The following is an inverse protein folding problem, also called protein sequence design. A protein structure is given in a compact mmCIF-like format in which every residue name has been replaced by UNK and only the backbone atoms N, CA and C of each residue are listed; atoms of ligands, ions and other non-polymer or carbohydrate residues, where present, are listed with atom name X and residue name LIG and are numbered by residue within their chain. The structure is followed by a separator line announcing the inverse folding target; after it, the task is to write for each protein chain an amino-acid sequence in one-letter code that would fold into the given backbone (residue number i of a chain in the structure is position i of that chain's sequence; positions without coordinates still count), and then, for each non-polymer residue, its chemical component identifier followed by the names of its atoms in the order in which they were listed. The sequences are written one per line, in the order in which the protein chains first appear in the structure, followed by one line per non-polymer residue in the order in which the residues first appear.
data_IF_730290558455
#
_entry.id   IF_730290558455
#
_cell.length_a   1.000
_cell.length_b   1.000
_cell.length_c   1.000
_cell.angle_alpha   90.00
_cell.angle_beta   90.00
_cell.angle_gamma   90.00
#
_symmetry.space_group_name_H-M   'P 1'
#
loop_
_entity.id
_entity.type
_entity.pdbx_description
1 polymer ?
#
# COMPACT_ATOMS: atom_id res chain seq x y z
N UNK A 1 10.14 -6.75 5.89
CA UNK A 1 9.07 -6.09 5.85
C UNK A 1 8.42 -4.76 5.87
N UNK A 2 7.80 -4.24 4.72
CA UNK A 2 8.06 -2.75 4.45
C UNK A 2 6.90 -1.53 5.25
N UNK A 3 7.37 -0.32 5.73
CA UNK A 3 6.43 0.27 6.48
C UNK A 3 4.77 0.47 5.32
N UNK A 4 5.33 0.45 4.19
CA UNK A 4 3.82 0.64 2.89
C UNK A 4 3.58 -0.43 2.59
N UNK A 5 3.67 -1.89 3.32
CA UNK A 5 2.75 -2.78 3.25
C UNK A 5 2.14 -2.67 4.10
N UNK A 6 2.33 -2.24 5.66
CA UNK A 6 1.76 -1.81 6.48
C UNK A 6 0.77 -0.81 6.78
N UNK A 7 1.11 0.65 5.68
CA UNK A 7 0.17 1.73 5.75
C UNK A 7 -0.18 1.71 4.20
N UNK A 8 -0.06 1.89 3.25
CA UNK A 8 -0.14 2.05 2.00
C UNK A 8 -1.19 0.69 1.38
N UNK A 9 -0.92 -0.46 1.64
CA UNK A 9 -2.15 -1.21 1.25
C UNK A 9 -3.44 -1.29 2.17
N UNK A 10 -2.97 -1.35 3.26
CA UNK A 10 -4.22 -1.25 4.30
C UNK A 10 -5.60 0.08 3.48
N UNK A 11 -4.63 1.09 3.71
CA UNK A 11 -5.96 1.86 3.19
C UNK A 11 -6.16 1.88 1.77
N UNK A 12 -5.63 1.22 0.64
CA UNK A 12 -6.08 1.54 -0.71
C UNK A 12 -6.84 -0.03 -0.62
N UNK A 13 -6.70 -0.72 0.23
CA UNK A 13 -8.07 -1.92 0.64
C UNK A 13 -8.81 -1.38 0.94
N UNK A 14 -9.15 -0.73 1.85
CA UNK A 14 -10.23 -0.37 2.64
C UNK A 14 -11.15 0.91 1.33
N UNK A 15 -10.41 1.72 0.69
CA UNK A 15 -10.68 2.30 0.06
C UNK A 15 -11.49 2.11 -1.69
N UNK A 16 -10.89 0.47 -1.61
CA UNK A 16 -11.46 -0.05 -2.68
C UNK A 16 -13.01 -1.43 -2.31
N UNK A 17 -12.98 -1.64 -0.92
CA UNK A 17 -13.89 -2.49 -0.51
C UNK A 17 -14.85 -1.37 -0.40
N UNK A 18 -14.92 -0.08 0.53
CA UNK A 18 -15.90 0.93 -0.09
C UNK A 18 -16.38 0.83 -1.03
N UNK A 19 -15.82 1.82 -2.25
CA UNK A 19 -16.32 1.58 -3.64
C UNK A 19 -16.50 0.94 -4.26
N UNK A 20 -16.21 -0.19 -4.30
CA UNK A 20 -16.94 -1.66 -4.55
C UNK A 20 -18.22 -2.17 -4.04
N UNK A 21 -18.86 -1.65 -2.53
CA UNK A 21 -19.61 -2.27 -2.24
C UNK A 21 -20.74 -1.03 -1.99
N UNK A 22 -20.27 -0.09 -2.42
CA UNK A 22 -20.95 1.42 -2.35
C UNK A 22 -22.18 0.93 -3.57
N UNK A 23 -22.26 -0.13 -4.84
CA UNK A 23 -23.32 0.02 -5.80
C UNK A 23 -23.48 -1.35 -5.94
N UNK A 24 -24.51 -1.84 -6.43
CA UNK A 24 -24.60 -3.46 -6.73
C UNK A 24 -24.26 -3.47 -8.02
N UNK A 25 -23.60 -2.57 -8.93
CA UNK A 25 -23.10 -2.79 -10.24
C UNK A 25 -22.39 -3.91 -10.58
N UNK A 26 -21.04 -3.57 -9.35
CA UNK A 26 -19.98 -4.46 -9.31
C UNK A 26 -20.56 -6.06 -8.74
N UNK A 27 -21.37 -6.25 -7.87
CA UNK A 27 -21.52 -7.11 -7.51
C UNK A 27 -22.90 -6.93 -6.76
N UNK A 28 -23.63 -8.07 -7.84
CA UNK A 28 -24.90 -7.82 -7.50
C UNK A 28 -25.67 -8.68 -6.35
N UNK A 29 -25.42 -8.03 -5.14
CA UNK A 29 -26.18 -8.37 -3.93
C UNK A 29 -26.89 -7.36 -3.24
N UNK A 30 -27.90 -7.37 -2.13
CA UNK A 30 -28.75 -6.52 -2.26
C UNK A 30 -28.02 -5.16 -0.90
N UNK A 31 -26.97 -5.61 -0.33
CA UNK A 31 -26.71 -4.76 0.99
C UNK A 31 -25.13 -4.41 1.03
N UNK A 32 -24.48 -3.94 1.02
CA UNK A 32 -23.16 -3.37 1.17
C UNK A 32 -22.42 -4.52 2.31
N UNK A 33 -22.95 -4.90 3.71
CA UNK A 33 -22.62 -6.10 4.35
C UNK A 33 -22.54 -7.61 3.28
N UNK A 34 -23.50 -7.37 2.49
CA UNK A 34 -23.60 -9.20 1.86
C UNK A 34 -22.25 -8.93 0.70
N UNK A 35 -22.10 -7.94 0.17
CA UNK A 35 -21.44 -7.45 -0.93
C UNK A 35 -19.85 -7.78 -0.36
N UNK A 36 -19.64 -7.74 0.67
CA UNK A 36 -18.53 -7.54 2.12
C UNK A 36 -18.00 -8.89 2.27
N UNK A 37 -19.09 -9.68 2.36
CA UNK A 37 -18.92 -10.88 3.04
C UNK A 37 -18.78 -12.14 1.65
N UNK A 38 -19.13 -11.57 0.49
CA UNK A 38 -19.20 -12.09 -0.66
C UNK A 38 -17.59 -11.85 -1.28
N UNK A 39 -16.90 -10.78 -0.96
CA UNK A 39 -15.36 -10.57 -1.40
C UNK A 39 -14.60 -10.78 -0.11
N UNK A 40 -14.78 -11.13 1.07
CA UNK A 40 -14.46 -11.81 2.18
C UNK A 40 -14.48 -13.58 1.93
N UNK A 41 -15.26 -13.83 1.30
CA UNK A 41 -15.45 -15.43 1.02
C UNK A 41 -14.72 -15.52 -0.46
N UNK A 42 -14.32 -14.80 -1.18
CA UNK A 42 -14.11 -14.86 -2.62
C UNK A 42 -12.49 -14.81 -2.14
N UNK A 43 -11.96 -13.68 -1.01
CA UNK A 43 -10.71 -13.89 -0.69
C UNK A 43 -10.05 -15.65 -0.02
N UNK A 44 -10.96 -15.81 0.80
CA UNK A 44 -10.80 -17.16 1.58
C UNK A 44 -10.70 -18.03 0.35
N UNK A 45 -11.89 -18.48 -0.11
CA UNK A 45 -11.63 -19.48 -1.47
C UNK A 45 -10.30 -19.43 -2.20
N UNK A 46 -10.25 -18.00 -2.61
CA UNK A 46 -8.45 -17.58 -2.98
C UNK A 46 -7.07 -18.36 -2.40
N UNK A 47 -7.44 -17.91 -1.22
CA UNK A 47 -6.15 -18.32 -0.45
C UNK A 47 -5.84 -19.95 0.18
N UNK A 48 -6.90 -20.40 -0.03
CA UNK A 48 -7.10 -21.99 0.14
C UNK A 48 -7.78 -21.61 2.08
N UNK A 49 -8.90 -22.39 2.34
CA UNK A 49 -9.47 -22.70 3.76
C UNK A 49 -8.18 -22.62 5.26
N UNK A 50 -7.47 -22.78 4.59
CA UNK A 50 -6.20 -23.18 5.59
C UNK A 50 -5.50 -21.64 6.27
N UNK A 51 -5.93 -20.17 6.06
CA UNK A 51 -5.39 -19.32 6.66
C UNK A 51 -6.10 -17.95 7.02
N UNK A 52 -6.08 -17.55 8.24
CA UNK A 52 -7.18 -15.83 8.14
C UNK A 52 -5.93 -15.12 8.15
N UNK A 53 -5.34 -15.20 7.10
CA UNK A 53 -4.16 -13.82 6.94
C UNK A 53 -4.89 -12.77 7.38
N UNK A 54 -5.87 -12.12 6.58
CA UNK A 54 -6.81 -11.06 6.37
C UNK A 54 -7.99 -11.31 7.24
N UNK A 55 -7.94 -10.53 8.30
CA UNK A 55 -9.07 -10.75 9.79
C UNK A 55 -10.40 -10.92 9.05
N UNK A 56 -11.72 -11.78 9.43
CA UNK A 56 -13.18 -11.65 8.59
C UNK A 56 -13.47 -10.50 8.87
N UNK A 57 -13.31 -9.63 10.41
CA UNK A 57 -13.92 -8.50 10.73
C UNK A 57 -13.29 -7.51 9.29
N UNK A 58 -12.48 -7.55 8.70
CA UNK A 58 -11.68 -6.76 7.96
C UNK A 58 -12.87 -6.44 6.99
N UNK A 59 -13.67 -7.20 6.50
CA UNK A 59 -14.82 -7.47 5.58
C UNK A 59 -16.43 -7.19 6.20
N UNK A 60 -16.09 -6.32 6.99
CA UNK A 60 -17.49 -6.10 7.86
C UNK A 60 -17.20 -4.25 7.87
N UNK A 61 -18.49 -3.98 7.61
CA UNK A 61 -19.21 -2.31 7.55
C UNK A 61 -18.55 -1.86 9.01
N UNK A 62 -18.31 -2.55 9.70
CA UNK A 62 -17.81 -1.71 11.62
C UNK A 62 -16.51 -0.81 11.00
N UNK A 63 -15.81 -1.85 10.38
CA UNK A 63 -14.30 -1.44 9.84
C UNK A 63 -14.06 -0.40 9.51
N UNK A 64 -15.48 -0.31 8.29
CA UNK A 64 -15.19 -0.02 6.99
C UNK A 64 -16.08 1.56 7.35
N UNK A 65 -16.74 2.05 8.63
CA UNK A 65 -17.63 2.89 8.80
C UNK A 65 -16.36 3.96 9.13
N UNK A 66 -16.10 4.90 8.09
CA UNK A 66 -15.69 6.26 9.00
C UNK A 66 -16.54 6.80 10.30
N UNK A 67 -16.09 6.64 11.25
CA UNK A 67 -16.93 7.38 12.52
C UNK A 67 -17.26 9.07 12.55
N UNK A 68 -18.45 10.11 12.99
CA UNK A 68 -18.80 11.11 12.49
C UNK A 68 -17.69 11.81 12.89
N UNK A 69 -16.30 11.57 13.37
CA UNK A 69 -15.64 12.69 13.47
C UNK A 69 -14.33 11.86 13.61
N UNK A 70 -13.79 10.43 13.14
CA UNK A 70 -12.49 10.13 12.64
C UNK A 70 -12.65 9.20 11.74
N UNK A 71 -11.80 8.68 11.33
CA UNK A 71 -11.55 7.35 10.34
C UNK A 71 -10.99 6.71 10.71
N UNK A 72 -11.28 5.37 10.27
CA UNK A 72 -10.78 3.70 11.16
C UNK A 72 -9.64 3.96 10.22
N UNK A 73 -8.77 4.29 11.55
CA UNK A 73 -7.36 3.36 11.27
C UNK A 73 -7.10 1.61 11.54
N UNK A 74 -6.89 1.23 10.58
CA UNK A 74 -6.84 -0.23 10.50
C UNK A 74 -5.47 -0.69 11.10
N UNK A 75 -5.42 -1.06 12.22
CA UNK A 75 -4.20 -1.79 12.62
C UNK A 75 -3.53 -3.05 11.97
N UNK A 76 -2.67 -3.32 12.53
CA UNK A 76 -1.96 -4.90 11.92
C UNK A 76 -2.79 -6.03 12.71
N UNK A 77 -3.51 -5.57 13.35
CA UNK A 77 -4.09 -6.89 14.01
C UNK A 77 -5.41 -7.37 12.84
N UNK A 78 -5.68 -6.35 11.71
CA UNK A 78 -6.34 -7.05 10.76
C UNK A 78 -6.12 -7.43 9.79
N UNK A 79 -4.67 -6.83 9.21
CA UNK A 79 -4.03 -7.13 7.83
C UNK A 79 -2.65 -7.32 8.53
N UNK A 80 -2.00 -8.15 8.66
CA UNK A 80 -0.39 -8.02 8.77
C UNK A 80 0.59 -7.82 7.48
N UNK A 81 1.22 -7.50 7.17
CA UNK A 81 2.48 -7.18 6.22
C UNK A 81 2.55 -7.92 5.30
N UNK A 82 2.69 -9.44 6.32
CA UNK A 82 2.36 -10.71 5.23
C UNK A 82 1.25 -11.32 4.48
N UNK A 83 0.52 -11.20 4.76
CA UNK A 83 -1.08 -11.33 4.34
C UNK A 83 -1.17 -9.42 3.21
N UNK A 84 -0.70 -8.59 3.70
CA UNK A 84 -1.63 -7.49 2.86
C UNK A 84 -0.96 -7.38 1.29
N UNK A 85 0.70 -8.03 1.61
CA UNK A 85 1.02 -8.23 0.30
C UNK A 85 0.29 -9.30 -0.89
N UNK A 86 0.02 -10.54 -0.20
CA UNK A 86 -0.98 -11.70 -1.05
C UNK A 86 -2.38 -11.28 -1.23
N UNK A 87 -2.90 -9.80 -0.05
CA UNK A 87 -4.52 -9.42 -0.04
C UNK A 87 -4.26 -8.59 -1.69
N UNK A 88 -2.87 -8.20 -2.11
CA UNK A 88 -2.82 -6.73 -2.41
C UNK A 88 -2.80 -7.78 -4.23
N UNK A 89 -2.55 -8.76 -4.46
CA UNK A 89 -2.75 -9.46 -5.22
C UNK A 89 -4.19 -9.89 -5.54
N UNK A 90 -4.74 -10.67 -4.72
CA UNK A 90 -6.16 -10.81 -4.43
C UNK A 90 -7.06 -9.15 -5.02
N UNK A 91 -6.51 -8.38 -4.28
CA UNK A 91 -7.68 -6.90 -4.79
C UNK A 91 -6.94 -6.66 -6.42
N UNK A 92 -5.82 -6.70 -6.61
CA UNK A 92 -5.49 -6.53 -8.23
C UNK A 92 -6.16 -7.55 -9.41
N UNK A 93 -6.57 -8.49 -9.06
CA UNK A 93 -7.21 -9.76 -9.54
C UNK A 93 -8.54 -9.32 -10.14
N UNK A 94 -9.11 -8.91 -8.84
CA UNK A 94 -10.69 -8.51 -8.76
C UNK A 94 -11.09 -7.06 -9.43
N UNK A 95 -9.80 -6.31 -9.55
CA UNK A 95 -9.91 -4.91 -9.74
C UNK A 95 -10.42 -4.81 -11.53
N UNK A 96 -9.07 -6.07 -11.96
CA UNK A 96 -8.92 -6.35 -12.92
C UNK A 96 -10.24 -7.22 -13.64
N UNK A 97 -11.00 -7.82 -12.92
CA UNK A 97 -12.51 -8.24 -13.46
C UNK A 97 -13.01 -7.98 -13.67
N UNK A 98 -13.48 -6.80 -12.63
CA UNK A 98 -14.26 -5.85 -12.90
C UNK A 98 -14.20 -4.50 -14.06
N UNK A 99 -13.02 -4.34 -14.02
CA UNK A 99 -12.08 -3.51 -15.69
C UNK A 99 -12.63 -4.46 -16.80
N UNK A 100 -12.61 -5.86 -16.64
CA UNK A 100 -12.78 -6.56 -17.64
C UNK A 100 -14.49 -6.72 -17.98
N UNK A 101 -15.41 -7.01 -16.83
CA UNK A 101 -16.30 -7.52 -16.67
C UNK A 101 -17.82 -5.72 -17.07
N UNK A 102 -17.11 -4.95 -16.74
CA UNK A 102 -17.88 -3.60 -16.82
C UNK A 102 -17.28 -2.37 -17.62
N UNK A 103 -16.02 -2.34 -17.89
CA UNK A 103 -14.99 -1.74 -18.67
C UNK A 103 -15.19 0.02 -17.94
N UNK A 104 -16.02 0.33 -17.07
CA UNK A 104 -15.93 2.08 -17.07
C UNK A 104 -14.65 2.23 -16.44
N UNK A 105 -14.69 3.53 -16.88
CA UNK A 105 -13.50 4.51 -16.52
C UNK A 105 -12.36 4.29 -15.06
N UNK A 106 -13.32 4.16 -14.03
CA UNK A 106 -13.35 3.94 -12.63
C UNK A 106 -12.64 3.01 -12.34
N UNK A 107 -13.15 1.81 -13.09
CA UNK A 107 -12.90 0.48 -13.21
C UNK A 107 -11.42 0.27 -13.68
N UNK A 108 -11.32 1.05 -14.72
CA UNK A 108 -9.99 0.90 -15.32
C UNK A 108 -8.97 1.63 -14.39
N UNK A 109 -9.30 2.68 -13.82
CA UNK A 109 -8.19 3.28 -12.91
C UNK A 109 -8.32 2.61 -11.69
N UNK A 110 -8.98 1.55 -11.28
CA UNK A 110 -9.06 0.83 -10.28
C UNK A 110 -8.14 -0.11 -10.14
N UNK A 111 -7.94 -0.72 -11.49
CA UNK A 111 -6.96 -2.04 -12.03
C UNK A 111 -5.95 -1.66 -11.87
N UNK A 112 -5.31 -0.25 -12.71
CA UNK A 112 -4.44 0.62 -12.80
C UNK A 112 -3.58 1.19 -12.02
N UNK A 113 -4.12 1.22 -10.46
CA UNK A 113 -3.67 2.02 -8.91
C UNK A 113 -3.87 0.35 -8.48
N UNK A 114 -4.43 -1.02 -8.03
CA UNK A 114 -3.83 -2.24 -7.82
C UNK A 114 -2.63 -2.72 -8.56
N UNK A 115 -3.04 -2.65 -9.74
CA UNK A 115 -1.51 -3.37 -10.70
C UNK A 115 -0.75 -2.30 -10.91
N UNK A 116 -0.07 -1.09 -10.91
CA UNK A 116 0.89 -0.16 -10.53
C UNK A 116 1.36 -1.08 -9.06
N UNK A 117 0.76 -0.88 -8.03
CA UNK A 117 1.42 -0.93 -6.76
C UNK A 117 2.01 -2.28 -6.48
N UNK A 118 1.16 -3.63 -7.33
CA UNK A 118 1.27 -4.65 -7.17
C UNK A 118 2.86 -5.02 -7.68
N UNK A 119 2.82 -4.43 -9.69
CA UNK A 119 3.94 -4.57 -9.96
C UNK A 119 5.38 -3.81 -9.02
N UNK A 120 5.14 -3.15 -8.46
CA UNK A 120 6.36 -2.25 -7.76
C UNK A 120 6.90 -3.60 -6.77
N UNK A 121 5.96 -3.99 -6.23
CA UNK A 121 5.94 -5.33 -5.00
C UNK A 121 6.87 -6.33 -5.31
N UNK A 122 6.15 -6.65 -6.72
CA UNK A 122 6.83 -7.85 -6.89
C UNK A 122 8.04 -6.97 -7.93
N UNK A 123 8.44 -6.09 -8.48
CA UNK A 123 9.56 -5.53 -8.84
C UNK A 123 11.09 -6.36 -7.37
N UNK A 124 10.72 -5.45 -6.06
CA UNK A 124 11.14 -5.21 -5.21
C UNK A 124 11.28 -6.66 -4.21
N UNK A 125 10.29 -7.73 -5.12
CA UNK A 125 10.43 -8.99 -4.17
C UNK A 125 11.45 -9.87 -5.27
N UNK A 126 10.93 -9.76 -6.50
CA UNK A 126 12.06 -10.48 -7.45
C UNK A 126 13.57 -9.93 -7.35
N UNK A 127 14.04 -8.66 -6.95
CA UNK A 127 15.17 -8.47 -6.99
C UNK A 127 15.96 -8.55 -5.86
N UNK A 128 17.45 -8.76 -5.75
CA UNK A 128 18.05 -8.36 -4.88
C UNK A 128 18.64 -6.57 -3.75
N UNK A 129 19.23 -6.88 -3.35
CA UNK A 129 19.68 -5.23 -3.18
C UNK A 129 19.87 -4.48 -4.26
N UNK A 130 20.06 -4.44 -5.27
CA UNK A 130 20.39 -3.57 -6.44
C UNK A 130 19.49 -4.02 -7.37
N UNK A 131 19.00 -3.13 -8.18
CA UNK A 131 18.10 -2.97 -9.14
C UNK A 131 18.74 -3.10 -10.56
N UNK A 132 18.84 -4.01 -11.26
CA UNK A 132 19.17 -3.71 -12.74
C UNK A 132 18.47 -2.18 -13.41
N UNK A 133 19.04 -1.56 -14.63
CA UNK A 133 18.45 -0.81 -15.57
C UNK A 133 17.27 -1.10 -15.97
N UNK A 134 16.73 -2.37 -16.04
CA UNK A 134 15.20 -2.29 -16.81
C UNK A 134 13.99 -2.10 -15.35
N UNK A 135 14.47 -2.82 -14.22
CA UNK A 135 14.05 -2.69 -13.15
C UNK A 135 13.57 -1.66 -12.31
N UNK A 136 14.94 -0.76 -12.48
CA UNK A 136 15.07 1.21 -11.89
C UNK A 136 13.82 1.35 -12.67
N UNK A 137 13.86 1.42 -14.28
CA UNK A 137 12.55 2.05 -15.15
C UNK A 137 11.49 1.63 -14.88
N UNK A 138 11.44 0.68 -14.21
CA UNK A 138 10.03 -0.23 -14.08
C UNK A 138 9.33 -0.05 -12.68
N UNK A 139 10.47 0.61 -11.74
CA UNK A 139 9.71 0.70 -11.06
C UNK A 139 9.31 2.32 -10.93
N UNK A 140 10.02 3.19 -11.72
CA UNK A 140 9.24 4.64 -11.82
C UNK A 140 7.92 4.25 -12.87
N UNK A 141 8.12 3.89 -13.69
CA UNK A 141 6.86 3.73 -14.72
C UNK A 141 5.53 3.42 -13.90
N UNK A 142 5.58 2.16 -13.36
CA UNK A 142 4.49 1.11 -11.98
C UNK A 142 4.15 2.56 -11.12
N UNK A 143 4.89 3.15 -10.21
CA UNK A 143 5.20 4.37 -9.44
C UNK A 143 4.28 5.28 -9.83
N UNK A 144 4.42 5.91 -11.31
CA UNK A 144 3.56 6.50 -12.11
C UNK A 144 2.28 6.20 -12.18
N UNK A 145 1.99 4.99 -12.67
CA UNK A 145 0.87 5.03 -12.99
C UNK A 145 -0.06 4.40 -11.97
N UNK A 146 0.24 3.74 -10.64
CA UNK A 146 -0.08 3.61 -9.18
C UNK A 146 -0.63 5.44 -8.95
N UNK A 147 0.07 6.34 -8.52
CA UNK A 147 -0.10 8.13 -8.20
C UNK A 147 -0.83 8.72 -9.30
N UNK A 148 -0.94 8.51 -10.82
CA UNK A 148 -1.91 8.71 -11.36
C UNK A 148 -2.85 8.20 -11.61
N UNK A 149 -3.20 7.01 -11.42
CA UNK A 149 -4.50 6.07 -11.24
C UNK A 149 -5.61 6.95 -9.35
N UNK A 150 -4.26 7.03 -8.39
CA UNK A 150 -5.03 7.28 -7.32
C UNK A 150 -5.12 8.78 -7.01
N UNK A 151 -4.38 9.63 -8.13
CA UNK A 151 -4.89 11.37 -8.22
C UNK A 151 -6.29 11.24 -8.94
N UNK A 152 -6.63 10.54 -10.00
CA UNK A 152 -7.69 10.67 -10.93
C UNK A 152 -9.20 10.28 -9.79
N UNK A 153 -8.63 9.37 -9.32
CA UNK A 153 -9.70 8.79 -7.99
C UNK A 153 -10.42 9.48 -7.25
N UNK A 154 -9.20 10.20 -6.77
CA UNK A 154 -8.93 11.66 -5.47
C UNK A 154 -9.77 12.38 -5.64
N UNK A 155 -9.51 13.44 -7.07
CA UNK A 155 -9.99 14.34 -7.79
C UNK A 155 -11.51 13.99 -7.82
N UNK A 156 -12.10 12.81 -8.68
CA UNK A 156 -13.10 12.56 -8.63
C UNK A 156 -14.22 12.43 -7.67
N UNK A 157 -13.74 11.88 -6.23
CA UNK A 157 -14.48 11.46 -5.10
C UNK A 157 -14.24 13.09 -4.69
N UNK A 158 -13.66 14.14 -4.61
CA UNK A 158 -13.22 15.38 -4.50
C UNK A 158 -14.75 15.87 -4.93
N UNK A 159 -14.74 15.94 -6.17
CA UNK A 159 -15.51 16.69 -7.01
C UNK A 159 -17.20 16.59 -6.85
N UNK A 160 -17.10 14.97 -6.33
CA UNK A 160 -18.30 14.16 -6.28
C UNK A 160 -18.79 14.61 -4.88
N UNK A 161 -18.07 14.88 -3.86
CA UNK A 161 -17.86 15.01 -2.42
C UNK A 161 -18.36 13.82 -1.59
N UNK A 162 -17.53 12.41 -1.96
CA UNK A 162 -17.42 11.63 -1.60
C UNK A 162 -15.97 10.98 -0.73
N UNK A 163 -15.68 12.34 0.22
CA UNK A 163 -14.27 11.74 0.50
C UNK A 163 -14.64 10.56 1.87
N UNK A 164 -14.64 9.58 1.53
CA UNK A 164 -15.04 8.54 2.51
C UNK A 164 -13.55 8.16 3.57
N UNK A 165 -12.44 8.37 3.47
CA UNK A 165 -11.16 7.93 3.46
C UNK A 165 -10.24 8.54 3.53
N UNK A 166 -9.90 8.49 4.78
CA UNK A 166 -8.14 9.32 4.78
C UNK A 166 -7.07 8.24 4.59
N UNK A 167 -5.88 9.19 3.60
CA UNK A 167 -5.03 8.07 3.52
C UNK A 167 -3.93 8.84 4.03
N UNK A 168 -3.05 8.12 5.02
CA UNK A 168 -1.85 8.19 5.51
C UNK A 168 -0.73 9.08 4.78
N UNK A 169 0.10 9.99 5.06
CA UNK A 169 1.14 10.16 4.73
C UNK A 169 2.25 9.38 3.88
N UNK A 170 1.87 8.16 4.07
CA UNK A 170 2.79 7.18 3.59
C UNK A 170 3.26 6.98 2.07
N UNK A 171 2.14 7.60 1.22
CA UNK A 171 2.12 7.43 0.30
C UNK A 171 3.28 8.54 -0.32
N UNK A 172 3.55 9.91 -0.08
CA UNK A 172 4.87 10.38 -0.20
C UNK A 172 5.90 10.38 0.31
N UNK A 173 5.72 8.98 1.12
CA UNK A 173 7.28 8.41 2.01
C UNK A 173 7.17 7.15 0.53
N UNK A 174 6.73 6.33 -0.09
CA UNK A 174 6.66 5.70 -1.22
C UNK A 174 7.29 6.46 -2.27
N UNK A 175 7.02 7.73 -2.50
CA UNK A 175 7.55 8.54 -3.44
C UNK A 175 9.10 8.73 -3.23
N UNK A 176 9.33 8.77 -2.30
CA UNK A 176 10.87 9.16 -1.86
C UNK A 176 11.67 7.96 -1.95
N UNK A 177 10.86 6.53 -1.88
CA UNK A 177 11.98 5.22 -2.20
C UNK A 177 11.76 4.80 -3.28
N UNK A 178 10.96 5.47 -4.15
CA UNK A 178 11.15 5.36 -5.53
C UNK A 178 11.75 6.13 -6.43
N UNK A 179 11.56 7.30 -6.22
CA UNK A 179 12.39 8.74 -7.25
C UNK A 179 13.85 8.85 -6.44
N UNK A 180 14.21 8.73 -5.10
CA UNK A 180 15.43 8.89 -4.85
C UNK A 180 16.35 7.39 -4.30
N UNK A 181 15.52 6.40 -4.10
CA UNK A 181 16.16 4.94 -3.67
C UNK A 181 16.19 4.27 -4.90
N UNK A 182 15.25 3.98 -5.66
CA UNK A 182 15.19 2.99 -7.03
C UNK A 182 15.71 3.47 -8.15
N UNK A 183 15.64 4.90 -8.33
CA UNK A 183 16.83 5.76 -9.72
C UNK A 183 17.67 5.34 -9.48
N UNK A 184 18.60 5.49 -7.82
CA UNK A 184 19.67 5.06 -7.56
C UNK A 184 20.37 3.79 -7.91
N UNK A 185 19.06 2.40 -7.97
CA UNK A 185 19.25 1.42 -7.99
C UNK A 185 19.22 0.81 -6.83
N UNK A 186 18.73 1.02 -5.78
CA UNK A 186 18.40 0.85 -4.66
C UNK A 186 17.33 -0.13 -4.30
N UNK A 187 16.81 -1.35 -4.06
CA UNK A 187 15.71 -1.63 -3.76
C UNK A 187 15.54 -1.68 -2.13
N UNK A 188 14.50 -0.68 -2.57
CA UNK A 188 14.10 -0.16 -0.91
C UNK A 188 13.61 -1.15 0.77
N UNK A 189 13.01 -2.24 -0.20
CA UNK A 189 13.10 -3.19 0.80
C UNK A 189 14.05 -3.75 1.99
N UNK A 190 15.30 -3.31 1.33
CA UNK A 190 16.60 -3.79 1.89
C UNK A 190 17.08 -2.36 2.25
N UNK A 191 16.73 -1.38 2.77
CA UNK A 191 17.33 -0.04 2.49
C UNK A 191 16.39 0.43 3.90
N UNK A 192 14.94 0.65 3.71
CA UNK A 192 14.06 1.44 4.36
C UNK A 192 13.32 0.61 5.65
N UNK A 193 13.69 0.86 6.87
CA UNK A 193 12.83 -0.07 7.78
C UNK A 193 12.76 1.10 8.94
N UNK A 194 11.49 1.72 8.76
CA UNK A 194 12.10 3.46 9.32
C UNK A 194 10.21 3.70 10.08
N UNK A 195 10.26 3.97 11.26
CA UNK A 195 9.09 4.66 11.99
C UNK A 195 8.85 5.72 11.81
N UNK A 196 9.57 6.46 11.54
CA UNK A 196 9.41 8.46 11.43
C UNK A 196 9.62 8.86 9.98
N UNK A 197 9.48 10.14 9.64
CA UNK A 197 9.64 10.89 8.50
C UNK A 197 11.11 11.68 8.73
N UNK A 198 11.43 12.00 9.80
CA UNK A 198 12.97 12.72 9.80
C UNK A 198 13.85 11.48 9.69
N UNK A 199 13.90 10.07 9.61
CA UNK A 199 14.79 9.14 9.81
C UNK A 199 14.86 9.12 7.92
N UNK A 200 13.91 9.24 7.13
CA UNK A 200 13.80 9.10 5.77
C UNK A 200 14.76 10.25 4.92
N UNK A 201 14.99 11.91 5.90
CA UNK A 201 15.23 12.56 5.65
C UNK A 201 17.15 12.70 5.55
N UNK A 202 17.24 11.85 6.89
CA UNK A 202 18.73 11.38 7.05
C UNK A 202 19.18 10.75 5.94
N UNK A 203 18.42 9.55 6.18
CA UNK A 203 18.67 8.29 5.53
C UNK A 203 19.08 8.64 3.75
N UNK A 204 18.15 9.70 3.64
CA UNK A 204 18.35 10.02 1.68
C UNK A 204 19.55 10.77 1.51
N UNK A 205 20.20 11.55 3.21
CA UNK A 205 21.19 12.63 2.70
C UNK A 205 22.18 11.07 3.22
N UNK A 206 22.70 9.71 3.60
CA UNK A 206 23.37 8.59 3.83
C UNK A 206 23.66 7.96 1.93
N UNK A 207 21.96 7.37 2.06
CA UNK A 207 22.09 7.23 0.64
C UNK A 207 22.82 7.84 -0.51
N UNK A 208 22.46 8.89 -0.88
CA UNK A 208 23.56 9.78 -1.24
C UNK A 208 24.84 9.96 -1.51
N UNK A 209 25.08 9.52 -0.05
CA UNK A 209 26.93 9.28 -0.23
C UNK A 209 27.12 7.99 0.01
N UNK A 210 26.83 7.13 -0.11
CA UNK A 210 26.89 5.88 0.64
C UNK A 210 27.22 4.79 -0.69
N UNK A 211 27.82 3.61 -0.68
CA UNK A 211 28.15 2.82 -1.84
C UNK A 211 26.53 1.82 -1.15
N UNK A 212 25.84 1.30 -2.14
CA UNK A 212 24.78 0.67 -2.14
C UNK A 212 25.28 -0.94 -1.04
N UNK A 213 26.03 -1.34 -1.24
CA UNK A 213 26.59 -2.80 -0.45
C UNK A 213 26.43 -2.29 0.95
N UNK A 214 26.66 -1.07 1.30
CA UNK A 214 26.99 -1.12 3.05
C UNK A 214 25.97 0.01 3.21
N UNK A 215 25.24 0.49 2.24
CA UNK A 215 23.77 1.86 2.73
C UNK A 215 23.11 1.14 3.46
N UNK A 216 22.63 -0.66 3.37
CA UNK A 216 21.46 -1.19 4.15
C UNK A 216 21.87 -1.33 5.69
N UNK A 217 23.40 -1.87 5.98
CA UNK A 217 24.13 -2.11 6.81
C UNK A 217 24.05 -0.69 7.89
N UNK A 218 24.70 0.22 7.14
CA UNK A 218 24.49 1.68 7.76
C UNK A 218 23.65 2.11 8.19
N UNK A 219 22.09 1.87 6.92
CA UNK A 219 20.69 2.21 8.04
C UNK A 219 20.36 1.93 8.74
N UNK A 220 20.82 0.49 9.22
CA UNK A 220 20.50 -0.03 10.60
C UNK A 220 20.79 0.47 11.56
N UNK A 221 22.34 0.86 11.39
CA UNK A 221 23.33 0.94 12.45
C UNK A 221 22.65 2.76 13.05
N UNK A 222 22.20 3.44 11.94
CA UNK A 222 22.04 5.04 12.60
C UNK A 222 20.61 4.35 12.84
N UNK A 223 19.41 3.58 12.69
CA UNK A 223 17.89 3.52 12.67
C UNK A 223 18.36 3.05 14.35
N UNK A 224 19.10 2.22 14.67
CA UNK A 224 19.21 1.18 15.68
C UNK A 224 20.01 2.52 16.69
N UNK A 225 21.14 3.83 17.12
CA UNK A 225 20.95 4.60 17.03
C UNK A 225 19.98 5.71 17.33
N UNK A 226 19.15 6.05 16.44
CA UNK A 226 17.99 6.94 16.68
C UNK A 226 16.71 6.54 17.31
N UNK A 227 16.68 4.92 17.43
CA UNK A 227 16.04 4.58 18.54
C UNK A 227 16.57 4.50 19.73
N UNK A 228 17.37 4.11 19.90
CA UNK A 228 18.44 4.56 21.16
C UNK A 228 17.86 5.86 21.95
N UNK A 229 17.99 6.64 21.08
CA UNK A 229 18.77 8.28 21.31
C UNK A 229 17.13 8.91 21.58
N UNK A 230 15.69 8.24 21.24
CA UNK A 230 14.78 8.63 21.13
C UNK A 230 14.07 8.00 22.52
N UNK A 231 14.55 6.66 22.78
CA UNK A 231 14.05 6.07 24.03
C UNK A 231 14.76 6.41 25.52
N UNK A 232 16.05 7.40 25.12
CA UNK A 232 17.12 7.66 26.39
C UNK A 232 15.70 9.03 26.34
N UNK A 233 15.21 9.80 25.64
CA UNK A 233 14.32 11.06 26.00
C UNK A 233 15.57 12.07 25.10
N UNK A 234 16.52 11.80 24.35
CA UNK A 234 17.72 12.66 24.20
C UNK A 234 17.02 13.45 22.74
N UNK A 235 16.23 12.45 22.13
CA UNK A 235 15.42 13.54 20.73
C UNK A 235 13.97 13.66 20.84
N UNK A 236 13.47 14.91 20.87
CA UNK A 236 12.42 15.44 20.53
C UNK A 236 11.58 14.54 19.77
N UNK A 237 9.96 14.67 19.61
CA UNK A 237 9.19 14.12 18.48
C UNK A 237 9.05 14.59 17.64
#
# INVERSE_FOLDING_TARGET
MHIIDLATIPDLAIALLLDWTDTNRLIDLPSRPARLEWIGKAYRDWVGNDSDRVNAKFFSSEILKPGGTSYTSVSQHYISAAAARGFLIFLEKLARQFAEDHGSEDDLLRAGLCGGLQQLQHIMMSNGKLLGGDAKESCEHFYILFRSALNHLAVKAEESKQLRYHLRPKIHHLEHLILDHCRQGRNYRYVSCYLGEDMVRLMKRMALRLHPLVCGQRSVEHYALHVCLKWAGLLDD
#
